data_IF_564754390722
#
_entry.id   IF_564754390722
#
_cell.length_a   1.000
_cell.length_b   1.000
_cell.length_c   1.000
_cell.angle_alpha   90.00
_cell.angle_beta   90.00
_cell.angle_gamma   90.00
#
_symmetry.space_group_name_H-M   'P 1'
#
loop_
_entity.id
_entity.type
_entity.pdbx_description
1 polymer ?
#
# COMPACT_ATOMS: atom_id res chain seq x y z
N UNK A 1 12.24 11.09 -5.79
CA UNK A 1 10.49 10.48 -6.40
C UNK A 1 10.09 9.89 -5.04
N UNK A 2 10.55 8.47 -4.18
CA UNK A 2 9.26 8.27 -3.46
C UNK A 2 9.58 9.32 -1.91
N UNK A 3 10.42 9.53 -2.04
CA UNK A 3 10.46 11.16 -0.64
C UNK A 3 9.46 11.88 -0.68
N UNK A 4 8.99 12.72 -1.89
CA UNK A 4 7.95 13.25 -2.44
C UNK A 4 6.95 12.68 -2.23
N UNK A 5 6.77 11.46 -2.57
CA UNK A 5 5.19 10.70 -2.78
C UNK A 5 4.97 10.88 -0.64
N UNK A 6 5.71 10.55 -0.07
CA UNK A 6 5.98 10.18 1.25
C UNK A 6 5.07 11.32 1.81
N UNK A 7 5.85 12.72 1.29
CA UNK A 7 5.62 14.02 2.15
C UNK A 7 3.78 14.27 1.26
N UNK A 8 3.58 14.24 0.15
CA UNK A 8 2.72 14.16 -0.06
C UNK A 8 1.43 13.16 0.76
N UNK A 9 1.51 11.85 1.03
CA UNK A 9 0.86 10.99 1.52
C UNK A 9 0.86 11.42 3.21
N UNK A 10 1.46 12.42 3.97
CA UNK A 10 1.95 13.20 5.00
C UNK A 10 0.62 14.22 4.87
N UNK A 11 0.70 14.66 4.13
CA UNK A 11 -0.24 16.16 4.03
C UNK A 11 -1.65 15.83 3.81
N UNK A 12 -1.84 15.10 2.67
CA UNK A 12 -3.05 14.11 2.59
C UNK A 12 -3.75 13.45 3.26
N UNK A 13 -3.30 12.57 4.39
CA UNK A 13 -3.79 12.08 5.29
C UNK A 13 -3.91 13.08 6.45
N UNK A 14 -2.69 14.13 7.22
CA UNK A 14 -3.48 14.55 8.20
C UNK A 14 -4.54 15.22 7.95
N UNK A 15 -4.72 16.01 6.62
CA UNK A 15 -6.19 16.98 6.24
C UNK A 15 -6.98 16.50 6.13
N UNK A 16 -7.11 14.98 5.89
CA UNK A 16 -8.46 13.96 5.89
C UNK A 16 -8.72 13.27 7.24
N UNK A 17 -7.55 12.79 7.69
CA UNK A 17 -7.95 12.57 9.08
C UNK A 17 -8.55 13.44 9.98
N UNK A 18 -8.02 15.25 9.68
CA UNK A 18 -7.91 15.64 10.89
C UNK A 18 -7.54 15.38 11.85
N UNK A 19 -6.11 15.02 12.25
CA UNK A 19 -5.20 14.36 13.17
C UNK A 19 -4.64 15.71 14.59
N UNK A 20 -4.95 15.78 15.36
CA UNK A 20 -4.92 16.61 16.32
C UNK A 20 -2.66 16.64 16.65
N UNK A 21 -2.04 17.25 17.19
CA UNK A 21 -0.64 17.26 17.11
C UNK A 21 -0.34 15.97 18.11
N UNK A 22 -1.20 15.75 18.89
CA UNK A 22 -0.52 14.60 20.09
C UNK A 22 -1.09 13.48 18.91
N UNK A 23 -2.23 13.28 18.15
CA UNK A 23 -2.46 12.08 18.13
C UNK A 23 -1.44 11.86 16.91
N UNK A 24 -1.16 13.00 15.88
CA UNK A 24 -0.22 12.33 14.87
C UNK A 24 1.16 11.68 15.16
N UNK A 25 1.55 12.82 16.07
CA UNK A 25 3.06 12.02 16.78
C UNK A 25 3.30 10.13 16.59
N UNK A 26 1.80 9.81 17.68
CA UNK A 26 2.29 8.63 17.73
C UNK A 26 1.32 8.34 16.79
N UNK A 27 0.66 8.11 15.67
CA UNK A 27 0.03 7.81 14.87
C UNK A 27 1.19 7.59 13.56
N UNK A 28 1.79 8.35 13.17
CA UNK A 28 3.13 8.20 12.22
C UNK A 28 4.12 7.29 12.47
N UNK A 29 4.18 6.76 13.39
CA UNK A 29 5.76 5.46 13.45
C UNK A 29 4.61 4.74 12.94
N UNK A 30 3.66 3.68 13.83
CA UNK A 30 2.52 3.15 13.66
C UNK A 30 2.20 2.92 11.79
N UNK A 31 1.57 4.01 11.08
CA UNK A 31 1.27 3.96 9.76
C UNK A 31 2.95 3.66 9.22
N UNK A 32 4.05 4.64 9.26
CA UNK A 32 4.96 4.15 8.20
C UNK A 32 5.23 2.74 8.33
N UNK A 33 5.62 2.38 9.22
CA UNK A 33 5.48 0.50 9.60
C UNK A 33 4.82 -0.33 9.12
N UNK A 34 3.34 -0.21 9.10
CA UNK A 34 2.43 -0.40 8.11
C UNK A 34 2.55 -0.03 6.43
N UNK A 35 3.01 0.88 5.93
CA UNK A 35 3.22 0.94 4.88
C UNK A 35 4.54 1.10 4.55
N UNK A 36 5.25 0.36 5.00
CA UNK A 36 6.64 -0.42 4.71
C UNK A 36 6.58 -1.63 4.83
N UNK A 37 5.91 -2.23 5.10
CA UNK A 37 5.69 -3.54 5.51
C UNK A 37 4.77 -3.84 3.92
N UNK A 38 3.67 -2.93 3.98
CA UNK A 38 2.34 -3.51 2.68
C UNK A 38 3.19 -2.96 1.14
N UNK A 39 4.12 -2.15 1.15
CA UNK A 39 4.85 -1.80 0.50
C UNK A 39 5.87 -3.02 -0.36
N UNK A 40 6.84 -3.99 0.66
CA UNK A 40 7.81 -5.13 0.52
C UNK A 40 6.57 -6.25 -0.23
N UNK A 41 5.54 -6.44 0.74
CA UNK A 41 4.41 -7.43 0.06
C UNK A 41 4.25 -7.04 -1.81
N UNK A 42 3.50 -5.92 -1.35
CA UNK A 42 3.46 -5.52 -2.96
C UNK A 42 4.16 -5.44 -4.24
N UNK A 43 5.55 -5.02 -3.76
CA UNK A 43 6.55 -5.39 -4.64
C UNK A 43 6.78 -6.33 -5.30
N UNK A 44 7.00 -7.65 -3.93
CA UNK A 44 7.54 -8.57 -4.40
C UNK A 44 6.15 -9.59 -5.38
N UNK A 45 4.97 -9.07 -4.44
CA UNK A 45 3.96 -9.91 -5.70
C UNK A 45 4.07 -9.45 -6.96
N UNK A 46 4.41 -7.66 -7.14
CA UNK A 46 4.24 -7.09 -8.64
C UNK A 46 5.95 -7.78 -9.63
N UNK A 47 7.13 -8.44 -9.03
CA UNK A 47 7.44 -8.77 -9.06
C UNK A 47 7.38 -10.02 -9.62
N UNK A 48 7.21 -11.20 -9.02
CA UNK A 48 6.01 -12.25 -9.21
C UNK A 48 5.65 -12.28 -10.16
N UNK A 49 4.31 -11.80 -10.24
CA UNK A 49 3.61 -11.46 -11.53
C UNK A 49 3.93 -11.10 -12.76
N UNK A 50 5.38 -10.07 -12.79
CA UNK A 50 5.48 -9.86 -13.92
C UNK A 50 6.52 -11.22 -14.82
N UNK A 51 7.24 -11.09 -13.28
CA UNK A 51 8.25 -12.50 -14.16
C UNK A 51 7.22 -13.82 -14.73
N UNK A 52 6.12 -14.32 -14.39
CA UNK A 52 5.49 -15.15 -14.71
C UNK A 52 4.95 -14.99 -15.71
N UNK A 53 4.75 -13.65 -15.69
CA UNK A 53 4.01 -13.29 -16.99
C UNK A 53 4.70 -13.09 -18.81
N UNK A 54 6.16 -12.93 -18.09
CA UNK A 54 7.26 -12.36 -19.36
C UNK A 54 7.88 -14.47 -19.61
N UNK A 55 7.44 -15.16 -18.63
CA UNK A 55 8.17 -16.34 -19.04
C UNK A 55 7.19 -17.57 -18.53
N UNK A 56 6.13 -17.51 -19.23
CA UNK A 56 5.16 -18.53 -18.72
C UNK A 56 5.22 -19.76 -20.16
N UNK A 57 5.34 -18.93 -21.48
CA UNK A 57 5.77 -20.14 -22.62
C UNK A 57 6.80 -20.99 -22.00
N UNK A 58 7.68 -20.96 -20.96
CA UNK A 58 8.83 -21.43 -20.88
C UNK A 58 8.81 -22.23 -19.27
N UNK A 59 7.66 -22.19 -18.57
CA UNK A 59 7.75 -22.62 -17.41
C UNK A 59 6.61 -23.62 -17.50
N UNK A 60 7.60 -24.86 -16.37
CA UNK A 60 6.34 -25.80 -16.67
C UNK A 60 4.56 -25.65 -15.50
N UNK A 61 3.86 -26.51 -16.18
CA UNK A 61 2.09 -26.43 -15.38
C UNK A 61 2.24 -26.26 -13.61
N UNK A 62 4.14 -26.73 -13.01
CA UNK A 62 4.35 -27.07 -11.63
C UNK A 62 4.54 -25.63 -11.54
N UNK A 63 5.16 -25.32 -12.21
CA UNK A 63 5.72 -23.65 -11.91
C UNK A 63 4.70 -22.41 -11.96
N UNK A 64 3.87 -23.04 -12.65
CA UNK A 64 2.38 -21.92 -13.17
C UNK A 64 1.65 -22.12 -12.17
N UNK A 65 1.55 -23.51 -11.30
CA UNK A 65 0.49 -23.32 -10.59
C UNK A 65 1.24 -22.70 -8.91
N UNK A 66 3.07 -22.93 -8.90
CA UNK A 66 3.16 -22.38 -7.85
C UNK A 66 3.11 -20.63 -7.88
N UNK A 67 2.97 -20.02 -8.94
CA UNK A 67 2.95 -18.65 -9.54
C UNK A 67 1.27 -18.46 -8.68
N UNK A 68 0.81 -19.04 -9.21
CA UNK A 68 -0.90 -19.13 -8.57
C UNK A 68 -1.18 -18.90 -7.01
N UNK A 69 -0.50 -20.05 -6.11
CA UNK A 69 -0.33 -20.02 -5.18
C UNK A 69 0.59 -19.20 -4.42
N UNK A 70 1.19 -17.89 -4.70
CA UNK A 70 2.02 -17.11 -4.47
C UNK A 70 1.23 -16.10 -4.80
N UNK A 71 0.08 -15.56 -5.63
CA UNK A 71 -0.56 -14.77 -5.97
C UNK A 71 -1.41 -14.76 -4.78
N UNK A 72 -2.09 -15.61 -4.50
CA UNK A 72 -3.07 -15.86 -3.45
C UNK A 72 -2.69 -15.63 -1.81
N UNK A 73 -1.45 -15.96 -1.91
CA UNK A 73 -0.45 -15.81 -0.23
C UNK A 73 -0.25 -14.83 -0.25
N UNK A 74 0.24 -13.96 -0.91
CA UNK A 74 0.77 -12.32 -0.97
C UNK A 74 -0.90 -11.69 -0.85
N UNK A 75 -2.09 -11.86 -1.05
CA UNK A 75 -3.11 -11.42 -0.71
C UNK A 75 -3.74 -11.94 0.72
N UNK A 76 -3.22 -12.75 0.68
CA UNK A 76 -3.36 -13.33 2.30
C UNK A 76 -2.70 -12.31 3.30
N UNK A 77 -1.00 -12.31 3.07
CA UNK A 77 -0.35 -11.65 3.69
C UNK A 77 -0.84 -10.40 3.24
N UNK A 78 -1.34 -9.31 2.66
CA UNK A 78 -1.86 -8.13 2.63
C UNK A 78 -2.76 -7.75 3.64
N UNK A 79 -4.17 -8.61 3.76
CA UNK A 79 -5.08 -8.84 4.71
C UNK A 79 -4.74 -9.21 6.07
N UNK A 80 -3.39 -10.29 6.13
CA UNK A 80 -3.32 -10.19 7.54
C UNK A 80 -2.50 -9.02 8.20
N UNK A 81 -1.91 -8.60 7.37
CA UNK A 81 -1.14 -7.15 7.84
C UNK A 81 -2.36 -6.35 8.32
N UNK A 82 -3.06 -5.86 7.07
CA UNK A 82 -4.49 -5.34 7.38
C UNK A 82 -5.05 -5.20 8.80
N UNK A 83 -5.70 -6.78 9.18
CA UNK A 83 -6.02 -7.01 10.70
C UNK A 83 -4.77 -6.56 11.43
N UNK A 84 -3.61 -6.95 11.57
CA UNK A 84 -2.96 -6.59 12.28
C UNK A 84 -2.42 -4.86 13.03
N UNK A 85 -2.61 -4.73 11.44
CA UNK A 85 -2.75 -3.03 11.97
C UNK A 85 -4.20 -2.09 12.07
N UNK A 86 -5.14 -2.45 12.43
CA UNK A 86 -6.45 -1.68 12.56
C UNK A 86 -5.95 -2.50 14.17
N UNK A 87 -5.76 -3.44 14.53
CA UNK A 87 -5.79 -3.49 15.88
C UNK A 87 -4.81 -2.21 16.53
N UNK A 88 -3.79 -1.92 16.58
CA UNK A 88 -3.00 -0.96 16.19
C UNK A 88 -3.51 0.36 16.13
N UNK A 89 -4.34 0.93 14.77
CA UNK A 89 -5.25 2.00 14.62
C UNK A 89 -6.03 2.30 15.64
N UNK A 90 -6.84 1.10 16.38
CA UNK A 90 -7.85 1.45 17.13
C UNK A 90 -7.49 1.75 18.53
N UNK A 91 -6.06 1.46 18.83
CA UNK A 91 -5.87 2.16 20.38
C UNK A 91 -5.25 3.76 20.05
N UNK A 92 -5.00 4.02 19.12
CA UNK A 92 -4.60 5.40 19.01
C UNK A 92 -6.00 6.45 17.99
N UNK A 93 -6.59 5.76 17.00
CA UNK A 93 -7.77 6.76 16.44
C UNK A 93 -9.09 5.74 17.30
N UNK A 94 -10.20 7.37 16.90
CA UNK A 94 -11.32 6.78 17.10
C UNK A 94 -11.81 6.15 15.70
N UNK A 95 -12.88 5.07 15.87
CA UNK A 95 -13.60 4.48 14.71
C UNK A 95 -13.83 5.02 13.21
N UNK A 96 -14.27 6.32 13.61
CA UNK A 96 -14.74 7.37 12.26
C UNK A 96 -13.10 7.82 11.65
N UNK A 97 -12.13 7.96 12.51
CA UNK A 97 -11.01 8.53 12.06
C UNK A 97 -10.20 7.22 10.96
N UNK A 98 -10.77 5.92 11.60
CA UNK A 98 -10.27 4.62 11.20
C UNK A 98 -10.57 4.38 9.51
N UNK A 99 -12.34 5.05 9.42
CA UNK A 99 -12.51 4.34 8.53
C UNK A 99 -12.32 5.55 6.91
N UNK A 100 -12.12 6.85 7.83
CA UNK A 100 -11.27 7.44 7.03
C UNK A 100 -9.79 7.76 6.73
N UNK A 101 -9.00 6.67 7.28
CA UNK A 101 -7.74 5.78 6.96
C UNK A 101 -7.59 5.45 5.62
N UNK A 102 -8.88 4.18 5.56
CA UNK A 102 -8.89 3.13 4.21
C UNK A 102 -9.35 4.40 3.02
N UNK A 103 -10.73 5.18 3.76
CA UNK A 103 -10.79 6.21 2.30
C UNK A 103 -9.31 6.62 2.03
N UNK A 104 -9.10 7.47 2.64
CA UNK A 104 -7.60 8.29 2.15
C UNK A 104 -6.83 7.47 1.65
N UNK A 105 -6.44 5.86 1.64
CA UNK A 105 -5.87 5.22 1.13
C UNK A 105 -6.02 4.30 -0.21
N UNK A 106 -7.28 5.12 -0.58
CA UNK A 106 -8.00 4.62 -1.35
C UNK A 106 -7.92 5.74 -2.31
N UNK A 107 -8.62 6.99 -1.96
CA UNK A 107 -8.09 8.00 -2.40
C UNK A 107 -6.40 8.42 -2.85
N UNK A 108 -5.69 7.93 -2.04
CA UNK A 108 -4.07 8.93 -2.28
C UNK A 108 -4.00 7.75 -3.53
N UNK A 109 -4.10 6.63 -4.11
CA UNK A 109 -4.43 5.30 -4.61
C UNK A 109 -4.70 6.20 -5.82
N UNK A 110 -5.56 6.34 -6.22
CA UNK A 110 -6.04 7.48 -7.11
C UNK A 110 -5.75 8.54 -7.71
N UNK A 111 -5.36 8.76 -6.91
CA UNK A 111 -4.97 10.35 -6.83
C UNK A 111 -2.93 9.98 -7.58
N UNK A 112 -2.71 9.36 -7.29
CA UNK A 112 -1.46 9.02 -7.87
C UNK A 112 -1.27 8.68 -9.45
N UNK A 113 -2.31 7.54 -9.85
CA UNK A 113 -2.78 6.88 -11.09
C UNK A 113 -3.09 8.09 -12.18
N UNK A 114 -3.99 8.97 -11.28
CA UNK A 114 -4.15 10.30 -12.10
C UNK A 114 -2.86 11.43 -12.40
N UNK A 115 -2.39 11.61 -11.45
CA UNK A 115 -0.97 12.23 -11.64
C UNK A 115 -0.04 11.56 -12.54
N UNK A 116 0.05 10.11 -12.26
CA UNK A 116 0.97 9.31 -13.58
C UNK A 116 0.13 9.27 -15.07
N UNK A 117 -1.14 9.28 -14.99
CA UNK A 117 -1.55 9.78 -16.37
C UNK A 117 -1.32 10.89 -16.87
N UNK A 118 -1.46 12.36 -16.18
CA UNK A 118 -1.79 13.63 -16.29
C UNK A 118 -0.08 14.26 -16.61
N UNK A 119 0.89 13.16 -15.91
CA UNK A 119 1.87 13.81 -16.06
C UNK A 119 2.62 13.95 -17.62
N UNK A 120 3.10 14.51 -18.45
CA UNK A 120 3.99 14.61 -19.22
C UNK A 120 4.63 13.67 -19.06
N UNK A 121 4.65 12.04 -19.79
CA UNK A 121 5.97 11.33 -20.03
C UNK A 121 7.49 11.84 -20.74
N UNK A 122 7.94 12.25 -19.84
CA UNK A 122 9.37 12.80 -19.58
C UNK A 122 9.99 11.67 -19.92
N UNK A 123 10.03 10.82 -21.19
CA UNK A 123 10.81 10.56 -21.95
C UNK A 123 12.04 11.70 -22.04
N UNK A 124 13.12 11.22 -21.08
CA UNK A 124 14.12 11.22 -21.49
C UNK A 124 15.45 10.54 -22.08
#
# INVERSE_FOLDING_TARGET
KEALVKAQKIVFFTEKLNLTPEEAQDFWPVYNSYWKKKNVIVRERKKAMHYCSENMDKMSSKEIERYGDMYINFHKQESDLLVEYNKKFKELLTPDKIMKLYQADYDFKTYLLRQIRNSPSTEE
#
